data_IF_579991105303
#
_entry.id   IF_579991105303
#
_cell.length_a   1.000
_cell.length_b   1.000
_cell.length_c   1.000
_cell.angle_alpha   90.00
_cell.angle_beta   90.00
_cell.angle_gamma   90.00
#
_symmetry.space_group_name_H-M   'P 1'
#
loop_
_entity.id
_entity.type
_entity.pdbx_description
1 polymer ?
#
# COMPACT_ATOMS: atom_id res chain seq x y z
N UNK A 1 1.74 -2.51 39.34
CA UNK A 1 1.92 -1.81 37.64
C UNK A 1 3.46 -2.94 37.28
N UNK A 2 3.12 -4.02 36.37
CA UNK A 2 3.92 -5.16 36.10
C UNK A 2 4.96 -4.64 35.03
N UNK A 3 6.06 -5.19 35.05
CA UNK A 3 7.12 -5.08 33.85
C UNK A 3 6.78 -5.32 32.84
N UNK A 4 5.68 -6.17 32.32
CA UNK A 4 5.06 -6.27 31.29
C UNK A 4 4.35 -5.07 30.57
N UNK A 5 3.94 -4.34 31.46
CA UNK A 5 3.06 -3.15 31.42
C UNK A 5 4.23 -2.13 30.39
N UNK A 6 5.02 -1.90 31.36
CA UNK A 6 6.50 -1.34 30.82
C UNK A 6 7.19 -1.54 29.75
N UNK A 7 7.23 -2.24 29.08
CA UNK A 7 7.98 -2.78 27.95
C UNK A 7 6.63 -2.34 26.82
N UNK A 8 5.65 -2.85 26.87
CA UNK A 8 4.59 -2.12 25.80
C UNK A 8 4.57 -0.61 25.53
N UNK A 9 4.43 -0.18 26.90
CA UNK A 9 4.64 1.87 26.86
C UNK A 9 5.86 2.12 25.89
N UNK A 10 6.90 1.25 26.35
CA UNK A 10 8.16 1.47 26.00
C UNK A 10 8.19 1.76 24.29
N UNK A 11 7.76 0.33 23.88
CA UNK A 11 7.58 0.51 22.57
C UNK A 11 6.59 1.15 21.61
N UNK A 12 5.67 1.68 22.42
CA UNK A 12 4.79 2.64 21.97
C UNK A 12 5.59 4.29 21.78
N UNK A 13 6.11 4.40 22.36
CA UNK A 13 7.11 5.91 22.97
C UNK A 13 7.99 5.25 21.84
N UNK A 14 8.67 4.78 21.46
CA UNK A 14 9.99 4.37 20.86
C UNK A 14 9.34 4.55 19.15
N UNK A 15 8.13 3.31 19.04
CA UNK A 15 7.45 3.90 17.40
C UNK A 15 6.97 5.06 17.14
N UNK A 16 6.42 5.82 18.17
CA UNK A 16 5.76 7.55 17.69
C UNK A 16 7.04 8.44 17.65
N UNK A 17 7.78 8.08 18.20
CA UNK A 17 8.99 9.11 18.07
C UNK A 17 9.81 8.76 16.97
N UNK A 18 9.81 7.12 16.13
CA UNK A 18 10.48 7.05 14.93
C UNK A 18 9.43 7.66 13.38
N UNK A 19 8.34 7.65 13.94
CA UNK A 19 7.19 7.68 13.01
C UNK A 19 6.98 9.40 13.05
N UNK A 20 7.05 10.10 13.73
CA UNK A 20 7.33 11.69 13.71
C UNK A 20 8.68 11.91 13.36
N UNK A 21 9.75 11.36 13.73
CA UNK A 21 10.88 11.79 13.12
C UNK A 21 10.84 11.70 11.38
N UNK A 22 10.22 10.26 10.99
CA UNK A 22 10.23 9.93 9.23
C UNK A 22 9.64 10.42 8.66
N UNK A 23 8.08 11.03 9.54
CA UNK A 23 6.85 11.79 8.91
C UNK A 23 7.75 13.39 8.42
N UNK A 24 8.77 13.82 9.25
CA UNK A 24 8.61 15.32 9.63
C UNK A 24 7.51 16.14 10.86
N UNK A 25 6.60 15.35 11.04
CA UNK A 25 5.94 15.99 11.41
C UNK A 25 5.72 15.72 12.94
N UNK A 26 6.47 16.92 13.88
CA UNK A 26 6.75 16.54 15.09
C UNK A 26 5.64 16.35 16.30
N UNK A 27 4.14 16.86 16.21
CA UNK A 27 3.15 17.40 16.23
C UNK A 27 1.88 15.87 15.91
N UNK A 28 2.29 15.09 15.27
CA UNK A 28 1.79 13.86 14.60
C UNK A 28 1.03 12.76 15.66
N UNK A 29 -0.07 12.83 15.50
CA UNK A 29 -1.05 12.18 16.91
C UNK A 29 -0.96 10.78 16.32
N UNK A 30 -0.55 9.81 17.16
CA UNK A 30 -0.17 8.66 17.23
C UNK A 30 -1.38 7.79 17.98
N UNK A 31 -1.95 6.99 18.21
CA UNK A 31 -2.93 6.40 18.71
C UNK A 31 -2.34 4.76 18.87
N UNK A 32 -2.97 4.00 19.68
CA UNK A 32 -2.78 2.53 19.91
C UNK A 32 -3.80 1.89 20.20
N UNK A 33 -4.14 0.74 19.57
CA UNK A 33 -4.96 0.08 19.53
C UNK A 33 -6.58 0.65 20.26
N UNK A 34 -7.73 -0.73 19.82
CA UNK A 34 -9.06 -0.16 19.63
C UNK A 34 -10.07 0.73 18.43
N UNK A 35 -10.99 0.88 18.48
CA UNK A 35 -11.80 1.27 16.70
C UNK A 35 -10.99 2.56 16.36
N UNK A 36 -10.76 3.45 15.35
CA UNK A 36 -10.37 3.88 15.00
C UNK A 36 -8.49 4.66 15.38
N UNK A 37 -7.97 3.78 16.54
CA UNK A 37 -6.55 3.91 16.94
C UNK A 37 -5.91 4.08 15.29
N UNK A 38 -4.76 4.84 14.86
CA UNK A 38 -3.74 4.69 14.04
C UNK A 38 -2.86 3.43 14.09
N UNK A 39 -2.62 2.55 14.86
CA UNK A 39 -1.52 1.08 14.72
C UNK A 39 -2.77 0.25 15.86
N UNK A 40 -2.15 -0.54 15.49
CA UNK A 40 -2.88 -1.66 16.85
C UNK A 40 -2.08 -1.50 17.78
N UNK A 41 -2.06 -2.36 18.51
CA UNK A 41 -1.66 -2.69 19.83
C UNK A 41 -0.24 -2.95 19.56
N UNK A 42 0.96 -2.81 20.49
CA UNK A 42 2.39 -3.73 20.51
C UNK A 42 2.19 -5.43 20.00
N UNK A 43 2.44 -6.21 19.26
CA UNK A 43 2.93 -7.35 19.05
C UNK A 43 3.40 -7.69 20.43
N UNK A 44 3.04 -9.21 20.91
CA UNK A 44 4.06 -10.13 22.16
C UNK A 44 5.43 -10.66 21.48
N UNK A 45 5.56 -10.84 19.99
CA UNK A 45 6.19 -11.19 19.50
C UNK A 45 7.23 -10.91 19.06
N UNK A 46 8.79 -11.14 18.74
CA UNK A 46 9.40 -10.47 18.09
C UNK A 46 9.49 -11.11 16.64
N UNK A 47 8.86 -11.45 15.90
CA UNK A 47 8.10 -12.03 14.72
C UNK A 47 7.61 -11.16 14.01
N UNK A 48 6.65 -10.65 14.85
CA UNK A 48 5.31 -9.32 14.09
C UNK A 48 5.81 -7.94 14.20
N UNK A 49 7.25 -7.90 15.35
CA UNK A 49 7.71 -6.60 15.34
C UNK A 49 7.88 -6.04 14.49
N UNK A 50 8.73 -6.82 13.08
CA UNK A 50 8.91 -5.85 11.84
C UNK A 50 7.61 -5.08 10.80
N UNK A 51 6.23 -5.97 10.93
CA UNK A 51 5.21 -5.71 10.31
C UNK A 51 4.47 -4.69 10.79
N UNK A 52 4.64 -4.27 12.33
CA UNK A 52 4.11 -3.75 13.32
C UNK A 52 4.78 -2.50 12.90
N UNK A 53 5.85 -2.37 12.95
CA UNK A 53 6.74 -1.87 12.72
C UNK A 53 6.21 -0.62 11.01
N UNK A 54 6.36 -1.45 10.46
CA UNK A 54 6.15 -1.44 8.74
C UNK A 54 4.88 -0.68 8.77
N UNK A 55 3.59 -0.87 9.61
CA UNK A 55 2.43 -0.27 9.69
C UNK A 55 2.64 1.12 10.41
N UNK A 56 3.71 1.56 11.33
CA UNK A 56 4.27 2.75 11.33
C UNK A 56 4.77 4.06 10.74
N UNK A 57 5.45 2.72 9.81
CA UNK A 57 6.80 3.11 8.96
C UNK A 57 5.88 3.83 7.60
N UNK A 58 4.48 2.79 7.18
CA UNK A 58 3.43 3.38 6.20
C UNK A 58 3.15 4.74 6.59
N UNK A 59 2.20 4.73 7.44
CA UNK A 59 1.63 6.13 8.45
C UNK A 59 2.54 7.36 8.10
N UNK A 60 4.24 7.00 8.57
CA UNK A 60 4.77 8.41 8.27
C UNK A 60 5.16 8.43 6.95
N UNK A 61 5.19 7.75 6.05
CA UNK A 61 5.30 7.59 4.24
C UNK A 61 3.94 8.53 3.91
N UNK A 62 3.03 8.03 4.40
CA UNK A 62 1.82 9.14 4.31
C UNK A 62 1.54 10.03 4.65
N UNK A 63 1.91 10.38 5.65
CA UNK A 63 2.10 11.95 5.83
C UNK A 63 3.25 12.73 5.41
N UNK A 64 4.77 11.85 4.80
CA UNK A 64 5.67 12.74 4.31
C UNK A 64 5.31 12.89 2.60
N UNK A 65 4.53 12.42 2.37
CA UNK A 65 4.58 12.13 0.89
C UNK A 65 3.51 12.22 0.01
N UNK A 66 2.52 12.29 0.97
CA UNK A 66 1.11 12.31 0.53
C UNK A 66 0.32 13.62 0.71
N UNK A 67 0.13 15.00 -0.60
CA UNK A 67 -0.13 16.14 -0.60
C UNK A 67 -2.21 15.82 -0.06
N UNK A 68 -2.47 15.77 0.65
CA UNK A 68 -3.71 15.71 1.17
C UNK A 68 -5.29 16.76 0.18
N UNK A 69 -4.68 17.65 -0.68
CA UNK A 69 -5.31 18.18 -1.56
C UNK A 69 -5.47 17.87 -3.08
N UNK A 70 -4.27 16.65 -3.05
CA UNK A 70 -4.35 16.14 -3.93
C UNK A 70 -5.46 14.75 -4.60
N UNK A 71 -6.90 15.04 -4.69
CA UNK A 71 -7.91 14.12 -5.17
C UNK A 71 -7.91 12.58 -6.13
N UNK A 72 -8.15 12.04 -5.94
CA UNK A 72 -8.29 10.99 -6.46
C UNK A 72 -9.66 10.84 -6.98
N UNK A 73 -9.70 10.75 -8.54
CA UNK A 73 -11.04 11.14 -8.81
C UNK A 73 -10.91 10.65 -10.36
N UNK A 74 -11.11 9.47 -10.77
CA UNK A 74 -10.95 9.35 -12.02
C UNK A 74 -12.44 8.76 -12.47
N UNK A 75 -13.44 9.09 -11.64
CA UNK A 75 -14.51 8.83 -12.77
C UNK A 75 -15.64 7.81 -12.07
N UNK A 76 -14.92 6.45 -11.63
CA UNK A 76 -15.27 4.89 -11.31
C UNK A 76 -14.76 4.46 -10.40
N UNK A 77 -15.85 4.68 -9.49
CA UNK A 77 -15.41 3.80 -7.59
C UNK A 77 -14.31 2.58 -7.84
N UNK A 78 -14.42 1.47 -8.55
CA UNK A 78 -13.45 0.57 -9.06
C UNK A 78 -11.50 1.23 -9.55
N UNK A 79 -11.66 2.08 -10.38
CA UNK A 79 -10.76 2.47 -10.85
C UNK A 79 -9.52 3.32 -9.20
N UNK A 80 -11.13 4.23 -8.87
CA UNK A 80 -10.58 4.71 -7.83
C UNK A 80 -10.27 4.50 -6.55
N UNK A 81 -10.34 3.19 -6.45
CA UNK A 81 -9.91 2.07 -5.10
C UNK A 81 -8.49 1.68 -5.92
N UNK A 82 -8.44 1.21 -6.77
CA UNK A 82 -6.92 0.54 -7.07
C UNK A 82 -5.69 1.95 -7.74
N UNK A 83 -6.43 2.96 -7.70
CA UNK A 83 -5.61 4.43 -7.57
C UNK A 83 -5.15 4.52 -6.04
N UNK A 84 -6.21 4.63 -5.07
CA UNK A 84 -5.47 4.64 -3.85
C UNK A 84 -4.49 3.37 -3.75
N UNK A 85 -4.54 1.86 -3.92
CA UNK A 85 -3.74 1.04 -3.92
C UNK A 85 -2.71 1.32 -4.40
N UNK A 86 -2.21 2.30 -5.80
CA UNK A 86 -0.95 2.86 -6.32
C UNK A 86 -0.34 4.06 -5.60
N UNK A 87 -1.26 4.47 -4.91
CA UNK A 87 -0.95 6.07 -3.93
C UNK A 87 -0.06 5.27 -2.79
N UNK A 88 -0.92 4.50 -1.87
CA UNK A 88 -0.42 3.95 -1.30
C UNK A 88 1.20 3.06 -1.39
N UNK A 89 0.99 2.33 -2.07
CA UNK A 89 2.26 1.73 -2.91
C UNK A 89 3.52 2.75 -3.15
N UNK A 90 2.77 3.93 -3.72
CA UNK A 90 4.10 4.98 -4.13
C UNK A 90 4.61 5.51 -2.85
N UNK A 91 3.67 5.92 -2.05
CA UNK A 91 4.28 6.70 -0.88
C UNK A 91 5.46 5.57 0.05
N UNK A 92 5.28 3.93 0.28
CA UNK A 92 5.68 3.55 0.40
C UNK A 92 7.16 3.04 0.27
N UNK A 93 7.06 3.05 -1.58
CA UNK A 93 8.17 2.73 -2.12
C UNK A 93 9.09 4.17 -2.30
N UNK A 94 8.78 5.34 -2.18
CA UNK A 94 9.36 6.60 -1.61
C UNK A 94 10.18 6.24 -0.56
N UNK A 95 9.62 5.55 0.40
CA UNK A 95 9.70 5.46 1.76
C UNK A 95 11.14 4.57 1.62
N UNK A 96 10.77 3.38 1.21
CA UNK A 96 11.79 2.61 1.32
C UNK A 96 13.15 3.15 0.39
N UNK A 97 12.80 3.82 -0.50
CA UNK A 97 14.00 4.33 -1.44
C UNK A 97 14.62 5.44 -0.25
N UNK A 98 14.20 6.19 0.31
CA UNK A 98 15.04 7.40 0.56
C UNK A 98 15.28 6.99 2.12
N UNK A 99 14.77 5.88 2.92
CA UNK A 99 15.45 5.31 4.53
C UNK A 99 15.27 3.98 4.12
N UNK A 100 16.65 3.27 3.59
CA UNK A 100 16.71 2.15 3.42
C UNK A 100 16.61 0.95 5.03
N UNK A 101 16.71 2.02 6.21
CA UNK A 101 16.29 1.41 7.79
C UNK A 101 14.68 1.09 7.65
N UNK A 102 13.81 1.58 6.90
CA UNK A 102 12.55 0.83 7.13
C UNK A 102 11.93 0.16 6.14
N UNK A 103 12.94 -0.12 5.04
CA UNK A 103 12.64 -0.73 3.74
C UNK A 103 12.14 -2.22 3.89
N UNK A 104 13.03 -3.03 5.29
CA UNK A 104 12.45 -4.29 5.73
C UNK A 104 11.51 -4.39 6.43
N UNK A 105 11.02 -3.61 7.26
CA UNK A 105 9.70 -2.98 8.17
C UNK A 105 8.73 -3.06 6.98
N UNK A 106 8.73 -2.53 5.86
CA UNK A 106 7.84 -1.92 4.92
C UNK A 106 7.43 -2.98 4.07
N UNK A 107 7.87 -4.08 3.98
CA UNK A 107 8.30 -5.53 3.60
C UNK A 107 7.42 -6.46 4.40
N UNK A 108 7.73 -6.26 5.40
CA UNK A 108 7.69 -7.29 6.07
C UNK A 108 5.74 -6.97 6.49
N UNK A 109 5.53 -5.96 6.38
CA UNK A 109 3.97 -5.09 6.49
C UNK A 109 3.44 -5.49 5.19
N UNK A 110 3.91 -5.74 3.96
CA UNK A 110 3.22 -6.15 2.64
C UNK A 110 3.08 -7.89 2.50
N UNK A 111 4.07 -8.51 3.18
CA UNK A 111 4.11 -10.05 3.20
C UNK A 111 2.88 -10.35 3.86
N UNK A 112 2.66 -9.66 5.30
CA UNK A 112 1.45 -10.07 5.84
C UNK A 112 0.23 -9.51 5.32
N UNK A 113 0.12 -8.44 4.36
CA UNK A 113 -0.71 -8.43 3.27
C UNK A 113 -1.15 -9.51 2.61
N UNK A 114 0.04 -10.12 2.03
CA UNK A 114 0.41 -10.85 0.89
C UNK A 114 -0.17 -12.45 1.50
N UNK A 115 -0.48 -12.31 2.83
CA UNK A 115 -0.83 -13.88 3.54
C UNK A 115 -2.17 -14.01 3.72
N UNK A 116 -2.71 -12.91 3.89
CA UNK A 116 -4.18 -12.18 3.72
C UNK A 116 -4.94 -12.28 2.93
N UNK A 117 -4.29 -11.93 1.43
CA UNK A 117 -4.84 -12.35 0.64
C UNK A 117 -5.02 -13.77 -0.23
N UNK A 118 -3.75 -14.46 0.38
CA UNK A 118 -4.03 -15.94 -0.55
C UNK A 118 -5.10 -16.51 0.49
N UNK A 119 -5.42 -16.05 1.29
CA UNK A 119 -6.78 -16.83 2.05
C UNK A 119 -8.23 -16.32 1.29
N UNK A 120 -8.26 -15.72 0.11
CA UNK A 120 -9.36 -15.76 -0.77
C UNK A 120 -9.21 -16.27 -1.75
N UNK A 121 -10.53 -16.95 -2.29
CA UNK A 121 -10.47 -18.41 -3.45
C UNK A 121 -10.29 -17.69 -4.73
N UNK A 122 -11.16 -16.39 -4.82
CA UNK A 122 -11.54 -15.59 -5.98
C UNK A 122 -10.47 -14.89 -6.81
N UNK A 123 -9.74 -15.23 -7.70
CA UNK A 123 -8.38 -14.82 -8.13
C UNK A 123 -8.86 -12.87 -8.86
N UNK A 124 -10.10 -12.89 -9.31
CA UNK A 124 -10.11 -10.84 -9.05
C UNK A 124 -10.08 -10.64 -7.93
N UNK A 125 -10.39 -11.35 -6.30
CA UNK A 125 -10.17 -10.53 -5.55
C UNK A 125 -8.74 -10.32 -5.09
N UNK A 126 -7.92 -10.62 -5.87
CA UNK A 126 -6.71 -10.79 -5.86
C UNK A 126 -5.85 -9.50 -6.84
N UNK A 127 -6.73 -8.39 -7.24
CA UNK A 127 -6.21 -7.75 -7.86
C UNK A 127 -5.34 -6.54 -7.47
N UNK A 128 -6.23 -6.14 -6.28
CA UNK A 128 -5.48 -4.97 -5.49
C UNK A 128 -4.09 -5.27 -4.96
N UNK A 129 -3.93 -6.67 -4.35
CA UNK A 129 -2.59 -6.79 -4.14
C UNK A 129 -1.35 -7.22 -5.23
N UNK A 130 -1.68 -7.91 -6.36
CA UNK A 130 -1.27 -8.11 -7.25
C UNK A 130 -0.99 -6.79 -7.82
N UNK A 131 -1.43 -5.75 -7.80
CA UNK A 131 -1.36 -4.30 -8.87
C UNK A 131 -0.21 -3.75 -7.83
N UNK A 132 -0.15 -3.49 -6.30
CA UNK A 132 0.72 -3.33 -5.18
C UNK A 132 2.48 -4.11 -5.62
N UNK A 133 1.67 -5.34 -5.68
CA UNK A 133 3.05 -6.45 -5.71
C UNK A 133 3.80 -6.50 -7.18
N UNK A 134 3.48 -5.72 -8.37
CA UNK A 134 3.97 -5.29 -9.66
C UNK A 134 4.39 -4.04 -9.06
N UNK A 135 3.83 -3.41 -8.78
CA UNK A 135 4.33 -1.52 -8.73
C UNK A 135 5.90 -2.22 -7.84
N UNK A 136 5.59 -2.53 -6.70
CA UNK A 136 7.05 -2.86 -5.93
C UNK A 136 8.29 -3.87 -6.36
N UNK A 137 7.69 -4.74 -7.40
CA UNK A 137 8.93 -5.57 -8.08
C UNK A 137 9.63 -4.71 -9.29
N UNK A 138 8.39 -3.32 -10.00
CA UNK A 138 8.94 -2.64 -10.85
C UNK A 138 9.99 -1.49 -9.96
N UNK A 139 9.48 -0.89 -8.76
CA UNK A 139 10.32 0.25 -8.21
C UNK A 139 11.45 -0.31 -7.52
N UNK A 140 11.55 -1.36 -6.71
CA UNK A 140 12.87 -2.04 -5.96
C UNK A 140 12.61 -3.24 -5.88
N UNK A 141 12.85 -3.33 -7.64
CA UNK A 141 13.76 -4.85 -7.49
C UNK A 141 14.64 -5.77 -6.93
N UNK A 142 15.72 -4.67 -6.25
CA UNK A 142 16.55 -5.39 -5.03
C UNK A 142 15.73 -6.03 -3.71
N UNK A 143 14.48 -5.72 -3.75
CA UNK A 143 13.64 -6.18 -2.54
C UNK A 143 12.72 -7.36 -2.75
N UNK A 144 13.18 -8.58 -2.53
CA UNK A 144 12.49 -9.84 -2.63
C UNK A 144 11.04 -10.22 -1.83
N UNK A 145 10.60 -10.38 -2.13
CA UNK A 145 8.84 -10.33 -1.56
C UNK A 145 8.06 -11.81 -2.23
N UNK A 146 8.37 -12.76 -1.07
CA UNK A 146 8.18 -13.90 -1.35
C UNK A 146 6.51 -14.19 -1.69
N UNK A 147 6.06 -13.72 -0.91
CA UNK A 147 4.30 -13.90 -0.93
C UNK A 147 3.82 -13.29 -2.05
N UNK A 148 4.08 -12.73 -3.16
CA UNK A 148 3.49 -11.86 -4.38
C UNK A 148 3.80 -12.51 -5.44
N UNK A 149 4.63 -13.45 -5.68
CA UNK A 149 4.56 -13.96 -6.80
C UNK A 149 3.36 -14.97 -7.39
N UNK A 150 3.04 -14.95 -6.52
CA UNK A 150 1.36 -16.30 -7.28
C UNK A 150 0.84 -15.09 -7.62
N UNK A 151 0.46 -13.89 -6.84
CA UNK A 151 -0.52 -13.21 -7.73
C UNK A 151 0.34 -12.57 -8.52
N UNK A 152 1.72 -12.35 -9.28
CA UNK A 152 2.08 -11.88 -10.31
C UNK A 152 1.71 -13.03 -11.60
N UNK A 153 1.62 -14.64 -10.71
CA UNK A 153 1.53 -15.88 -12.05
C UNK A 153 0.64 -15.62 -12.99
N UNK A 154 -0.94 -14.80 -11.76
CA UNK A 154 -2.14 -15.06 -12.71
C UNK A 154 -1.93 -13.31 -13.74
N UNK A 155 -1.90 -12.29 -13.06
CA UNK A 155 -2.39 -10.95 -13.29
C UNK A 155 -1.13 -10.19 -13.79
N UNK A 156 0.46 -10.70 -13.39
CA UNK A 156 1.47 -10.24 -14.16
C UNK A 156 1.51 -10.52 -15.67
N UNK A 157 0.76 -11.09 -16.55
CA UNK A 157 0.55 -11.32 -18.14
C UNK A 157 0.00 -10.05 -18.57
N UNK A 158 -0.72 -9.34 -17.81
CA UNK A 158 -2.00 -8.54 -18.19
C UNK A 158 -1.16 -6.73 -18.20
N UNK A 159 -0.35 -6.92 -16.48
CA UNK A 159 0.24 -5.63 -16.45
C UNK A 159 1.82 -5.41 -17.30
N UNK A 160 2.39 -6.29 -17.51
CA UNK A 160 3.57 -6.56 -18.38
C UNK A 160 2.66 -6.62 -20.05
N UNK A 161 1.79 -6.74 -20.82
CA UNK A 161 1.40 -6.35 -21.96
C UNK A 161 1.36 -4.55 -21.89
N UNK A 162 1.79 -4.03 -21.53
CA UNK A 162 1.64 -2.54 -21.38
C UNK A 162 2.46 -1.76 -22.08
N UNK A 163 2.75 -0.55 -22.71
CA UNK A 163 3.48 -0.18 -23.25
C UNK A 163 5.02 0.03 -22.19
N UNK A 164 6.40 0.18 -22.19
CA UNK A 164 7.38 0.28 -21.37
C UNK A 164 7.14 1.68 -20.90
N UNK A 165 6.66 2.31 -21.72
CA UNK A 165 6.69 3.86 -21.21
C UNK A 165 5.39 4.44 -20.19
N UNK A 166 4.64 3.19 -19.85
CA UNK A 166 3.83 3.41 -18.61
C UNK A 166 4.50 2.74 -17.34
N UNK A 167 5.88 1.84 -17.31
CA UNK A 167 6.60 2.06 -16.19
C UNK A 167 7.40 2.64 -16.05
N UNK A 168 8.13 3.26 -17.49
CA UNK A 168 9.28 4.49 -17.20
C UNK A 168 8.57 5.58 -16.54
N UNK A 169 6.74 6.21 -17.12
CA UNK A 169 6.68 7.07 -16.29
C UNK A 169 6.23 7.01 -15.42
N UNK A 170 5.45 5.39 -14.69
CA UNK A 170 5.28 5.15 -13.15
C UNK A 170 6.42 5.34 -12.57
N UNK A 171 7.79 4.62 -12.52
CA UNK A 171 9.46 5.23 -12.26
C UNK A 171 9.42 6.30 -11.77
N UNK A 172 9.74 7.11 -13.42
CA UNK A 172 10.07 8.61 -13.09
C UNK A 172 8.86 9.92 -12.06
N UNK A 173 7.76 9.95 -12.01
CA UNK A 173 6.81 9.98 -11.84
C UNK A 173 6.86 10.28 -10.10
N UNK A 174 7.29 9.08 -9.26
CA UNK A 174 7.46 8.66 -7.77
C UNK A 174 7.31 9.95 -7.04
N UNK A 175 8.37 10.98 -7.57
CA UNK A 175 8.23 11.94 -6.69
C UNK A 175 7.37 12.98 -6.68
N UNK A 176 6.29 13.03 -7.91
CA UNK A 176 5.30 13.83 -8.07
C UNK A 176 4.30 13.20 -8.01
N UNK A 177 3.13 13.52 -7.52
CA UNK A 177 2.19 12.61 -7.22
C UNK A 177 0.82 13.01 -8.12
N UNK A 178 1.23 14.10 -8.94
CA UNK A 178 -0.02 14.48 -9.75
C UNK A 178 0.33 13.80 -11.09
N UNK A 179 1.45 14.10 -11.61
CA UNK A 179 2.00 13.13 -12.80
C UNK A 179 1.78 11.97 -12.87
N UNK A 180 1.65 11.29 -10.95
CA UNK A 180 1.85 9.50 -11.16
C UNK A 180 0.51 9.22 -10.94
N UNK A 181 -0.23 9.93 -10.67
CA UNK A 181 -2.32 9.69 -10.52
C UNK A 181 -2.17 9.47 -11.86
N UNK A 182 -2.16 10.44 -12.51
CA UNK A 182 -2.36 10.71 -14.11
C UNK A 182 -1.65 9.69 -15.05
N UNK A 183 -0.51 9.27 -14.65
CA UNK A 183 0.00 8.03 -15.07
C UNK A 183 -0.69 6.73 -15.12
N UNK A 184 -0.67 6.29 -13.84
CA UNK A 184 -1.15 5.75 -12.96
C UNK A 184 -3.01 4.92 -13.54
N UNK A 185 -3.53 6.48 -13.69
CA UNK A 185 -5.27 6.31 -14.35
C UNK A 185 -5.18 5.85 -15.69
N UNK A 186 -4.50 6.41 -16.52
CA UNK A 186 -3.96 5.99 -17.70
C UNK A 186 -3.77 4.62 -18.47
N UNK A 187 -3.02 3.83 -17.23
CA UNK A 187 -2.62 2.56 -16.84
C UNK A 187 -3.29 1.87 -16.21
N UNK A 188 -4.72 1.67 -15.77
CA UNK A 188 -5.87 1.42 -15.23
C UNK A 188 -6.87 1.63 -15.97
N UNK A 189 -6.83 2.64 -16.91
CA UNK A 189 -7.94 2.38 -17.86
C UNK A 189 -7.47 1.60 -19.00
N UNK A 190 -6.26 1.78 -19.38
CA UNK A 190 -5.90 0.70 -20.42
C UNK A 190 -5.92 -1.03 -20.33
N UNK A 191 -6.18 -1.19 -18.68
CA UNK A 191 -6.39 -2.27 -18.57
C UNK A 191 -7.97 -3.14 -18.93
N UNK A 192 -8.87 -2.36 -19.12
CA UNK A 192 -10.13 -2.47 -19.56
C UNK A 192 -10.75 -3.44 -18.10
N UNK A 193 -10.46 -3.20 -17.52
CA UNK A 193 -11.26 -3.73 -15.87
C UNK A 193 -12.62 -3.35 -15.61
N UNK A 194 -13.57 -3.76 -16.35
CA UNK A 194 -14.80 -3.58 -16.50
C UNK A 194 -15.69 -3.77 -14.88
N UNK A 195 -16.37 -2.72 -14.91
CA UNK A 195 -17.60 -2.64 -13.31
C UNK A 195 -18.49 -3.01 -14.05
N UNK A 196 -18.51 -4.28 -13.16
CA UNK A 196 -19.21 -5.62 -12.84
C UNK A 196 -20.97 -4.80 -12.62
N UNK A 197 -21.15 -3.69 -12.41
CA UNK A 197 -22.23 -2.89 -11.79
C UNK A 197 -23.31 -2.75 -12.72
N UNK A 198 -22.70 -3.06 -14.04
CA UNK A 198 -23.42 -2.32 -15.61
C UNK A 198 -24.59 -3.58 -16.03
N UNK A 199 -24.56 -4.27 -15.66
CA UNK A 199 -25.94 -5.55 -16.32
C UNK A 199 -26.88 -6.00 -15.47
N UNK A 200 -27.32 -4.95 -14.55
CA UNK A 200 -28.63 -5.08 -13.70
C UNK A 200 -29.62 -3.74 -13.80
N UNK A 201 -30.54 -3.74 -14.99
CA UNK A 201 -31.50 -2.97 -15.30
C UNK A 201 -31.94 -2.86 -16.96
N UNK A 202 -32.70 -3.88 -16.99
CA UNK A 202 -33.22 -4.29 -18.30
C UNK A 202 -34.50 -5.59 -18.04
N UNK A 203 -34.85 -5.69 -17.02
CA UNK A 203 -36.20 -6.82 -17.49
C UNK A 203 -37.35 -5.65 -17.28
N UNK A 204 -38.16 -5.71 -18.37
CA UNK A 204 -39.03 -5.01 -19.07
C UNK A 204 -40.06 -5.90 -18.35
N UNK A 205 -41.50 -5.53 -17.57
CA UNK A 205 -41.94 -5.96 -17.32
C UNK A 205 -43.43 -5.43 -18.48
N UNK A 206 -43.51 -7.14 -19.49
CA UNK A 206 -44.54 -7.09 -20.50
C UNK A 206 -45.61 -7.90 -19.51
#
# INVERSE_FOLDING_TARGET
MTAKNSQTETVKEAVSAATRAISGNPEMEISFGGMGSSLPNPPKTIKELNSFRGKADSLACIEKYRDKKIRINSGTEKVDALLRVMEDARVEILGSINYPGIASNLNAKFEDSCKLFQSLEEKEDHLEIALESWLRKLCLPHIESSGSDQFLEYWGTLFNAQDEKVEEGLITSLSDQEKFQETAKDFLQSLNIEDEDSDSEDHDIE
#
